data_IF_262725686860
#
_entry.id   IF_262725686860
#
_cell.length_a   1.000
_cell.length_b   1.000
_cell.length_c   1.000
_cell.angle_alpha   90.00
_cell.angle_beta   90.00
_cell.angle_gamma   90.00
#
_symmetry.space_group_name_H-M   'P 1'
#
loop_
_entity.id
_entity.type
_entity.pdbx_description
1 polymer ?
#
# COMPACT_ATOMS: atom_id res chain seq x y z
N UNK A 1 -80.34 49.41 36.55
CA UNK A 1 -79.04 49.93 36.98
C UNK A 1 -78.60 48.54 37.35
N UNK A 2 -77.37 47.99 37.15
CA UNK A 2 -76.26 46.53 37.30
C UNK A 2 -77.33 45.48 37.46
N UNK A 3 -76.83 44.51 36.36
CA UNK A 3 -75.85 44.20 35.57
C UNK A 3 -75.50 42.73 36.43
N UNK A 4 -75.83 41.73 35.77
CA UNK A 4 -75.26 40.29 35.86
C UNK A 4 -73.98 39.80 35.52
N UNK A 5 -73.32 39.80 36.88
CA UNK A 5 -72.14 39.13 37.09
C UNK A 5 -72.05 37.50 36.16
N UNK A 6 -71.80 37.35 35.40
CA UNK A 6 -71.66 35.50 35.61
C UNK A 6 -70.35 35.35 35.06
N UNK A 7 -70.00 34.59 36.57
CA UNK A 7 -68.50 34.29 36.29
C UNK A 7 -68.77 32.49 36.02
N UNK A 8 -68.31 32.73 34.43
CA UNK A 8 -68.15 30.92 33.56
C UNK A 8 -66.88 30.41 34.32
N UNK A 9 -66.23 29.22 34.27
CA UNK A 9 -65.51 29.16 34.66
C UNK A 9 -64.53 28.52 33.49
N UNK A 10 -63.78 29.42 32.74
CA UNK A 10 -62.84 29.20 31.62
C UNK A 10 -61.42 29.13 32.27
N UNK A 11 -61.17 28.00 30.98
CA UNK A 11 -59.86 27.74 30.98
C UNK A 11 -58.81 26.96 32.10
N UNK A 12 -59.57 25.88 32.67
CA UNK A 12 -59.20 24.84 33.55
C UNK A 12 -59.08 23.15 32.81
N UNK A 13 -60.19 23.24 31.54
CA UNK A 13 -60.05 22.18 30.95
C UNK A 13 -59.53 21.70 29.91
N UNK A 14 -58.62 23.06 28.84
CA UNK A 14 -57.37 22.45 28.09
C UNK A 14 -56.40 21.98 28.45
N UNK A 15 -55.99 22.08 29.86
CA UNK A 15 -54.38 21.63 30.28
C UNK A 15 -54.71 20.25 30.80
N UNK A 16 -55.66 19.58 31.01
CA UNK A 16 -55.47 18.22 31.19
C UNK A 16 -55.65 17.30 29.80
N UNK A 17 -56.02 17.79 28.73
CA UNK A 17 -56.23 16.84 27.24
C UNK A 17 -54.95 17.50 26.86
N UNK A 18 -53.91 18.50 27.06
CA UNK A 18 -52.85 18.89 26.33
C UNK A 18 -51.50 18.16 26.94
N UNK A 19 -51.75 17.98 28.68
CA UNK A 19 -51.02 16.77 29.16
C UNK A 19 -50.88 15.63 28.23
N UNK A 20 -51.99 14.88 28.44
CA UNK A 20 -52.34 13.53 27.93
C UNK A 20 -51.47 13.33 26.54
N UNK A 21 -51.87 14.30 25.24
CA UNK A 21 -51.29 14.03 24.11
C UNK A 21 -49.80 14.82 24.40
N UNK A 22 -49.25 15.14 25.22
CA UNK A 22 -47.79 15.48 25.67
C UNK A 22 -47.00 14.16 26.34
N UNK A 23 -48.04 13.31 27.58
CA UNK A 23 -47.34 12.40 27.88
C UNK A 23 -47.55 11.35 26.67
N UNK A 24 -48.44 11.20 25.81
CA UNK A 24 -48.71 10.09 24.61
C UNK A 24 -47.55 10.58 23.53
N UNK A 25 -47.06 11.73 22.93
CA UNK A 25 -45.84 11.74 22.62
C UNK A 25 -44.70 11.67 22.75
N UNK A 26 -44.35 12.26 24.31
CA UNK A 26 -43.17 12.13 24.92
C UNK A 26 -42.68 10.52 24.64
N UNK A 27 -43.25 9.50 25.06
CA UNK A 27 -42.57 8.64 24.76
C UNK A 27 -42.41 7.51 23.03
N UNK A 28 -42.93 8.07 22.53
CA UNK A 28 -42.40 8.01 20.72
C UNK A 28 -41.38 8.75 20.53
N UNK A 29 -41.27 9.88 21.13
CA UNK A 29 -40.43 11.34 20.96
C UNK A 29 -38.95 10.32 21.35
N UNK A 30 -39.30 10.09 22.63
CA UNK A 30 -38.05 9.40 23.53
C UNK A 30 -37.60 7.70 22.77
N UNK A 31 -38.52 7.18 22.34
CA UNK A 31 -38.01 5.90 21.59
C UNK A 31 -37.11 6.44 20.19
N UNK A 32 -37.43 7.58 19.71
CA UNK A 32 -36.84 7.53 18.54
C UNK A 32 -35.69 8.55 18.85
N UNK A 33 -35.27 9.49 19.90
CA UNK A 33 -34.22 9.50 20.23
C UNK A 33 -33.35 8.83 20.52
N UNK A 34 -33.46 7.52 20.96
CA UNK A 34 -32.84 6.69 21.54
C UNK A 34 -32.35 5.78 20.33
N UNK A 35 -33.22 5.48 19.68
CA UNK A 35 -32.75 5.09 17.78
C UNK A 35 -31.89 5.37 17.02
N UNK A 36 -32.12 6.83 17.06
CA UNK A 36 -31.33 7.89 16.68
C UNK A 36 -29.55 7.68 17.56
N UNK A 37 -29.96 7.71 18.85
CA UNK A 37 -28.31 7.45 19.38
C UNK A 37 -27.16 6.06 18.69
N UNK A 38 -28.30 5.19 19.26
CA UNK A 38 -28.03 3.67 19.27
C UNK A 38 -27.35 3.68 17.28
N UNK A 39 -28.54 3.98 16.32
CA UNK A 39 -27.56 4.05 14.60
C UNK A 39 -26.08 4.82 14.69
N UNK A 40 -25.93 5.57 15.33
CA UNK A 40 -25.04 6.90 15.64
C UNK A 40 -24.04 5.60 16.31
N UNK A 41 -24.13 5.46 17.29
CA UNK A 41 -23.83 4.17 17.94
C UNK A 41 -22.65 2.73 17.04
N UNK A 42 -23.63 2.44 16.18
CA UNK A 42 -23.32 1.23 15.57
C UNK A 42 -22.86 1.46 14.08
N UNK A 43 -22.83 2.96 13.32
CA UNK A 43 -21.97 3.77 12.61
C UNK A 43 -20.48 3.77 13.62
N UNK A 44 -20.54 4.35 14.27
CA UNK A 44 -19.37 4.60 15.10
C UNK A 44 -18.09 2.64 15.06
N UNK A 45 -19.57 1.56 15.57
CA UNK A 45 -18.52 0.73 15.80
C UNK A 45 -18.81 0.00 14.85
N UNK A 46 -19.25 0.03 13.39
CA UNK A 46 -18.94 -0.28 11.99
C UNK A 46 -17.50 0.21 11.14
N UNK A 47 -16.80 1.62 11.82
CA UNK A 47 -15.63 2.08 11.37
C UNK A 47 -14.70 1.66 11.98
N UNK A 48 -15.20 1.21 13.45
CA UNK A 48 -13.78 0.56 14.30
C UNK A 48 -13.45 -0.96 13.69
N UNK A 49 -14.57 -1.75 13.17
CA UNK A 49 -14.31 -3.16 12.85
C UNK A 49 -14.04 -3.18 11.84
N UNK A 50 -14.19 -2.05 10.74
CA UNK A 50 -13.07 -2.10 9.41
C UNK A 50 -11.97 -1.14 9.53
N UNK A 51 -11.33 -0.55 10.70
CA UNK A 51 -10.29 -0.06 11.04
C UNK A 51 -9.59 -1.13 11.26
N UNK A 52 -9.94 -2.10 11.94
CA UNK A 52 -9.40 -3.66 12.58
C UNK A 52 -9.15 -4.38 11.64
N UNK A 53 -10.36 -4.50 10.96
CA UNK A 53 -9.81 -5.08 9.47
C UNK A 53 -8.68 -4.87 8.62
N UNK A 54 -8.83 -3.21 8.34
CA UNK A 54 -7.75 -2.69 7.02
C UNK A 54 -6.53 -3.09 7.72
N UNK A 55 -5.99 -2.81 9.30
CA UNK A 55 -4.79 -3.03 9.87
C UNK A 55 -4.34 -4.07 10.08
N UNK A 56 -5.51 -4.99 9.99
CA UNK A 56 -4.77 -6.82 10.15
C UNK A 56 -4.37 -6.91 8.40
N UNK A 57 -5.55 -6.77 7.91
CA UNK A 57 -4.77 -6.89 6.11
C UNK A 57 -3.72 -6.49 5.58
N UNK A 58 -3.53 -5.17 6.06
CA UNK A 58 -1.86 -4.34 5.80
C UNK A 58 -0.87 -5.26 6.47
N UNK A 59 -1.42 -5.27 7.91
CA UNK A 59 0.21 -6.15 8.56
C UNK A 59 0.18 -7.44 7.81
N UNK A 60 -0.99 -8.50 7.55
CA UNK A 60 -0.38 -9.50 6.64
C UNK A 60 -0.23 -9.52 5.38
N UNK A 61 -0.48 -8.09 4.58
CA UNK A 61 0.42 -8.27 3.55
C UNK A 61 1.79 -7.79 3.35
N UNK A 62 2.26 -6.79 4.31
CA UNK A 62 3.36 -6.72 4.24
C UNK A 62 4.32 -8.10 5.10
N UNK A 63 3.87 -8.52 5.58
CA UNK A 63 4.72 -9.94 6.05
C UNK A 63 4.62 -11.08 4.49
N UNK A 64 4.06 -10.97 3.73
CA UNK A 64 4.18 -11.20 2.95
C UNK A 64 5.47 -11.22 2.21
N UNK A 65 6.54 -10.13 2.25
CA UNK A 65 7.48 -9.94 1.60
C UNK A 65 8.40 -10.60 2.87
N UNK A 66 9.13 -11.86 1.70
CA UNK A 66 10.68 -11.80 2.42
C UNK A 66 11.72 -11.18 2.13
N UNK A 67 12.21 -10.95 3.52
CA UNK A 67 13.55 -9.73 3.51
C UNK A 67 14.53 -10.49 2.59
N UNK A 68 14.63 -11.22 2.05
CA UNK A 68 15.73 -11.41 0.91
C UNK A 68 15.45 -11.64 -0.30
N UNK A 69 13.95 -11.26 -0.41
CA UNK A 69 13.30 -11.67 -1.90
C UNK A 69 12.63 -12.80 -1.78
N UNK A 70 11.68 -12.97 -3.55
CA UNK A 70 12.10 -14.66 -3.74
C UNK A 70 10.38 -15.08 -3.67
N UNK A 71 10.16 -16.60 -2.79
CA UNK A 71 9.01 -16.82 -2.89
C UNK A 71 8.25 -16.08 -1.49
N UNK A 72 6.92 -15.84 -1.55
CA UNK A 72 5.88 -15.31 -0.94
C UNK A 72 5.75 -16.35 0.29
N UNK A 73 5.74 -15.66 1.48
CA UNK A 73 5.72 -16.50 2.98
C UNK A 73 4.22 -15.91 3.15
N UNK A 74 3.30 -17.17 2.70
CA UNK A 74 1.81 -16.85 3.49
C UNK A 74 1.53 -17.48 4.65
N UNK A 75 2.15 -17.98 5.23
CA UNK A 75 1.99 -18.67 6.71
C UNK A 75 2.47 -17.25 7.91
N UNK A 76 4.00 -16.75 7.43
CA UNK A 76 4.02 -15.38 8.15
C UNK A 76 2.73 -14.32 8.18
N UNK A 77 2.39 -14.32 6.59
CA UNK A 77 1.55 -13.27 6.27
C UNK A 77 0.28 -13.72 6.83
N UNK A 78 -0.28 -14.82 7.11
CA UNK A 78 -1.27 -15.33 8.43
C UNK A 78 -1.46 -15.05 9.68
N UNK A 79 0.01 -15.30 10.02
CA UNK A 79 0.29 -14.98 11.34
C UNK A 79 0.34 -13.68 11.98
N UNK A 80 0.91 -12.82 11.16
CA UNK A 80 0.69 -11.75 10.71
C UNK A 80 -0.41 -10.47 11.55
N UNK A 81 -1.40 -11.19 10.08
CA UNK A 81 -2.94 -10.65 10.11
C UNK A 81 -3.45 -10.97 11.09
N UNK A 82 -3.33 -11.99 12.14
CA UNK A 82 -3.93 -12.59 12.90
C UNK A 82 -3.60 -12.12 14.48
N UNK A 83 -1.85 -11.60 14.74
CA UNK A 83 -1.49 -11.13 15.53
C UNK A 83 -2.27 -9.24 15.21
N UNK A 84 -2.24 -9.01 14.29
CA UNK A 84 -2.88 -7.43 14.08
C UNK A 84 -4.33 -7.38 14.70
N UNK A 85 -5.07 -8.50 14.32
CA UNK A 85 -6.57 -8.61 15.31
C UNK A 85 -6.20 -8.72 16.46
N UNK A 86 -5.70 -9.26 16.67
CA UNK A 86 -5.81 -9.32 18.60
C UNK A 86 -5.30 -8.12 19.18
N UNK A 87 -4.54 -7.14 18.54
CA UNK A 87 -4.03 -5.58 18.87
C UNK A 87 -5.22 -4.76 18.60
N UNK A 88 -6.41 -4.74 17.83
CA UNK A 88 -7.21 -4.13 17.75
C UNK A 88 -9.07 -4.45 18.72
N UNK A 89 -9.58 -3.19 19.23
CA UNK A 89 -10.56 -3.19 19.99
C UNK A 89 -11.70 -2.53 19.08
N UNK A 90 -13.05 -3.32 19.45
CA UNK A 90 -14.33 -2.66 19.00
C UNK A 90 -15.30 -2.35 20.21
N UNK A 91 -16.19 -1.79 20.14
CA UNK A 91 -16.66 -1.07 21.36
C UNK A 91 -15.89 -1.02 22.80
N UNK A 92 -14.85 -1.31 23.08
CA UNK A 92 -14.36 -1.15 24.38
C UNK A 92 -13.94 -2.71 24.62
N UNK A 93 -14.14 -3.67 23.79
CA UNK A 93 -13.57 -5.03 23.72
C UNK A 93 -12.63 -5.56 23.07
N UNK A 94 -11.37 -5.85 23.21
CA UNK A 94 -10.36 -6.24 22.60
C UNK A 94 -10.62 -7.45 21.20
N UNK A 95 -10.65 -7.70 20.25
CA UNK A 95 -10.75 -8.78 19.53
C UNK A 95 -9.91 -9.73 19.85
N UNK A 96 -10.41 -10.97 19.57
CA UNK A 96 -9.74 -12.44 19.92
C UNK A 96 -9.46 -13.32 18.35
N UNK A 97 -9.79 -13.11 18.10
CA UNK A 97 -10.37 -13.72 16.77
C UNK A 97 -10.68 -13.15 15.01
N UNK A 98 -10.18 -13.33 13.92
CA UNK A 98 -10.85 -12.57 12.76
C UNK A 98 -10.30 -13.83 12.05
N UNK A 99 -11.31 -14.00 10.75
CA UNK A 99 -11.23 -14.92 9.52
C UNK A 99 -9.83 -14.37 8.56
N UNK A 100 -8.80 -15.10 8.30
CA UNK A 100 -7.71 -14.92 7.63
C UNK A 100 -7.57 -15.70 6.53
N UNK A 101 -7.56 -15.07 5.13
CA UNK A 101 -7.05 -15.62 4.51
C UNK A 101 -6.41 -14.96 3.26
N UNK A 102 -5.48 -16.10 3.30
CA UNK A 102 -3.99 -15.21 2.23
C UNK A 102 -4.04 -16.13 0.46
N UNK A 103 -3.57 -14.98 -0.34
CA UNK A 103 -3.61 -15.59 -1.43
C UNK A 103 -3.37 -14.54 -2.36
N UNK A 104 -4.13 -14.86 -3.66
CA UNK A 104 -4.35 -13.62 -4.78
C UNK A 104 -5.32 -12.94 -4.89
N UNK A 105 -5.55 -11.48 -5.05
CA UNK A 105 -6.79 -10.56 -5.60
C UNK A 105 -6.66 -10.21 -6.45
N UNK A 106 -7.91 -10.17 -7.57
CA UNK A 106 -7.12 -9.69 -8.72
C UNK A 106 -7.90 -7.95 -8.75
N UNK A 107 -7.00 -7.52 -9.28
CA UNK A 107 -6.98 -6.01 -8.94
C UNK A 107 -7.67 -5.37 -10.34
N UNK A 108 -8.37 -6.29 -11.39
CA UNK A 108 -9.56 -5.90 -12.11
C UNK A 108 -10.62 -6.46 -11.27
N UNK A 109 -10.91 -6.84 -10.12
CA UNK A 109 -11.92 -7.60 -9.58
C UNK A 109 -12.64 -8.53 -10.71
N UNK A 110 -12.34 -9.40 -11.27
CA UNK A 110 -12.89 -10.13 -11.63
C UNK A 110 -11.62 -11.29 -11.99
N UNK A 111 -12.09 -12.48 -10.63
CA UNK A 111 -13.05 -12.09 -10.46
C UNK A 111 -12.84 -11.41 -8.94
N UNK A 112 -14.02 -11.03 -8.52
CA UNK A 112 -13.91 -10.33 -7.53
C UNK A 112 -13.90 -10.69 -5.70
N UNK A 113 -13.09 -11.70 -5.85
CA UNK A 113 -13.00 -12.65 -4.38
C UNK A 113 -11.56 -12.93 -4.26
N UNK A 114 -10.69 -13.73 -3.22
CA UNK A 114 -9.79 -13.77 -2.65
C UNK A 114 -9.84 -15.59 -3.51
N UNK A 115 -8.83 -15.70 -4.25
CA UNK A 115 -8.25 -16.86 -5.21
C UNK A 115 -7.11 -17.64 -4.31
N UNK A 116 -6.95 -19.24 -4.56
CA UNK A 116 -6.14 -19.86 -4.15
C UNK A 116 -4.86 -19.23 -3.95
N UNK A 117 -3.54 -19.43 -2.97
CA UNK A 117 -2.41 -18.69 -3.21
C UNK A 117 -1.30 -20.33 -4.22
N UNK A 118 -2.13 -20.91 -4.56
CA UNK A 118 -1.44 -21.88 -5.31
C UNK A 118 -1.94 -21.79 -6.86
N UNK A 119 -2.33 -20.64 -7.36
CA UNK A 119 -2.76 -20.25 -8.80
C UNK A 119 -1.68 -20.22 -9.25
N UNK A 120 -1.54 -19.98 -10.82
CA UNK A 120 -0.30 -19.60 -11.25
C UNK A 120 -1.25 -17.96 -11.70
N UNK A 121 0.08 -17.37 -11.36
CA UNK A 121 -1.27 -15.44 -11.27
C UNK A 121 -0.85 -14.73 -12.67
N UNK A 122 -2.67 -14.65 -13.03
CA UNK A 122 -2.49 -13.29 -14.37
C UNK A 122 -2.07 -12.34 -13.67
N UNK A 123 -1.79 -11.54 -15.08
CA UNK A 123 -1.65 -9.99 -14.83
C UNK A 123 -2.05 -8.87 -14.19
N UNK A 124 -3.11 -9.25 -13.49
CA UNK A 124 -3.72 -8.65 -12.52
C UNK A 124 -4.06 -9.14 -11.40
N UNK A 125 -3.36 -10.30 -10.95
CA UNK A 125 -3.57 -11.13 -9.64
C UNK A 125 -2.08 -10.64 -8.94
N UNK A 126 -2.48 -9.84 -7.88
CA UNK A 126 -1.55 -9.34 -7.09
C UNK A 126 -1.77 -10.67 -5.47
N UNK A 127 -0.62 -10.61 -4.77
CA UNK A 127 -0.53 -11.22 -3.64
C UNK A 127 -1.74 -10.41 -2.87
N UNK A 128 -2.73 -10.94 -1.79
CA UNK A 128 -3.13 -10.62 -0.91
C UNK A 128 -3.33 -11.08 0.41
N UNK A 129 -3.79 -10.27 1.23
CA UNK A 129 -4.35 -10.81 2.39
C UNK A 129 -5.69 -10.19 2.45
N UNK A 130 -6.69 -11.19 3.03
CA UNK A 130 -8.12 -10.41 3.36
C UNK A 130 -8.54 -11.01 4.80
N UNK A 131 -8.72 -10.33 5.12
CA UNK A 131 -8.68 -10.12 7.12
C UNK A 131 -10.54 -10.23 7.12
N UNK A 132 -11.58 -10.95 7.91
CA UNK A 132 -12.54 -10.49 8.40
C UNK A 132 -12.95 -10.51 9.62
N UNK A 133 -13.10 -9.28 10.33
CA UNK A 133 -13.33 -9.22 11.61
C UNK A 133 -14.72 -9.08 11.92
N UNK A 134 -15.26 -9.52 13.15
CA UNK A 134 -16.76 -9.55 13.45
C UNK A 134 -17.02 -9.64 14.93
N UNK A 135 -17.91 -8.99 15.18
CA UNK A 135 -18.77 -8.73 16.54
C UNK A 135 -20.13 -9.30 16.41
N UNK A 136 -20.19 -10.93 17.35
CA UNK A 136 -21.37 -11.61 17.50
C UNK A 136 -21.58 -13.03 18.94
N UNK A 137 -22.93 -13.04 19.09
CA UNK A 137 -23.04 -13.77 20.02
C UNK A 137 -21.96 -15.03 20.49
N UNK A 138 -20.97 -14.65 21.56
CA UNK A 138 -19.96 -15.86 22.33
C UNK A 138 -18.87 -15.08 20.70
N UNK A 139 -18.42 -14.43 20.01
CA UNK A 139 -17.48 -13.81 19.16
C UNK A 139 -16.91 -12.65 19.50
N UNK A 140 -15.69 -12.04 19.83
CA UNK A 140 -14.62 -10.96 19.58
C UNK A 140 -15.71 -10.03 21.21
N UNK A 141 -16.54 -10.47 21.86
CA UNK A 141 -16.53 -9.82 23.55
C UNK A 141 -18.19 -9.65 23.53
N UNK A 142 -18.52 -10.56 22.31
CA UNK A 142 -20.05 -10.72 22.16
C UNK A 142 -20.69 -9.97 20.84
N UNK A 143 -21.96 -9.52 21.39
CA UNK A 143 -23.12 -8.62 20.55
C UNK A 143 -22.18 -7.10 20.65
N UNK A 144 -22.72 -6.21 19.74
CA UNK A 144 -22.61 -4.80 19.91
C UNK A 144 -23.20 -4.44 20.46
N UNK A 145 -23.21 -3.87 21.86
CA UNK A 145 -24.20 -3.03 23.26
C UNK A 145 -25.08 -2.10 22.13
N UNK A 146 -25.89 -2.19 21.98
CA UNK A 146 -26.69 -1.11 22.17
C UNK A 146 -27.13 0.17 23.58
N UNK A 147 -26.83 1.26 22.93
CA UNK A 147 -27.30 2.01 24.05
C UNK A 147 -28.25 2.51 25.22
N UNK A 148 -29.30 2.24 24.24
CA UNK A 148 -30.78 2.50 24.46
C UNK A 148 -31.94 1.21 23.40
N UNK A 149 -30.92 0.67 23.29
CA UNK A 149 -31.68 -0.66 22.33
C UNK A 149 -32.57 -2.00 23.95
N UNK A 150 -32.11 -1.23 24.74
CA UNK A 150 -32.83 -2.11 25.67
C UNK A 150 -33.84 -1.63 26.40
N UNK A 151 -34.41 -0.54 25.94
CA UNK A 151 -35.82 0.28 26.31
C UNK A 151 -36.98 -0.73 25.01
N UNK A 152 -36.35 -1.39 24.41
CA UNK A 152 -36.89 -1.62 23.01
C UNK A 152 -36.75 -3.44 22.90
N UNK A 153 -36.21 -3.77 24.18
CA UNK A 153 -35.66 -5.49 23.85
C UNK A 153 -34.82 -5.94 22.91
N UNK A 154 -34.12 -4.76 22.33
CA UNK A 154 -32.75 -5.10 21.64
C UNK A 154 -31.81 -4.79 22.05
N UNK A 155 -31.15 -5.53 22.93
CA UNK A 155 -30.39 -5.26 23.97
C UNK A 155 -28.59 -4.82 23.13
N UNK A 156 -28.58 -5.63 21.77
CA UNK A 156 -26.87 -5.61 21.20
C UNK A 156 -27.82 -5.85 19.43
N UNK A 157 -26.31 -5.49 18.40
CA UNK A 157 -26.31 -5.66 17.12
C UNK A 157 -25.30 -6.70 16.61
N UNK A 158 -25.24 -8.21 15.85
CA UNK A 158 -23.73 -8.40 15.10
C UNK A 158 -23.33 -7.00 14.27
N UNK A 159 -22.04 -7.63 13.64
CA UNK A 159 -21.59 -6.74 12.66
C UNK A 159 -20.02 -7.86 12.51
N UNK A 160 -19.86 -6.91 11.14
CA UNK A 160 -18.78 -7.92 10.34
C UNK A 160 -18.27 -6.57 9.74
N UNK A 161 -16.12 -6.90 9.46
CA UNK A 161 -15.90 -5.99 8.14
C UNK A 161 -14.59 -6.81 7.58
N UNK A 162 -14.87 -6.54 6.53
CA UNK A 162 -13.56 -7.54 5.48
C UNK A 162 -13.09 -6.22 5.02
N UNK A 163 -11.50 -6.50 5.05
CA UNK A 163 -10.68 -5.83 4.31
C UNK A 163 -10.09 -7.00 3.48
N UNK A 164 -9.16 -6.20 2.19
CA UNK A 164 -8.53 -7.26 1.65
C UNK A 164 -6.90 -5.83 1.12
N UNK A 165 -6.08 -5.89 1.35
CA UNK A 165 -4.80 -5.86 1.19
C UNK A 165 -3.77 -6.36 0.31
N UNK A 166 -3.18 -5.73 -0.71
CA UNK A 166 -2.33 -6.63 -1.70
C UNK A 166 -0.79 -5.63 -1.24
N UNK A 167 0.18 -6.82 -1.66
CA UNK A 167 1.93 -6.34 -2.00
C UNK A 167 1.91 -6.36 -3.43
N UNK A 168 2.31 -5.41 -4.20
CA UNK A 168 2.77 -5.17 -5.38
C UNK A 168 3.62 -4.58 -5.16
N UNK A 169 4.71 -4.76 -6.82
CA UNK A 169 5.86 -3.73 -7.10
C UNK A 169 5.15 -1.93 -7.56
N UNK A 170 5.97 -1.29 -7.41
CA UNK A 170 5.67 0.08 -7.97
C UNK A 170 5.09 0.21 -9.33
N UNK A 171 3.56 0.49 -9.71
CA UNK A 171 3.89 1.24 -10.92
C UNK A 171 4.00 2.79 -11.01
N UNK A 172 4.66 3.64 -9.73
CA UNK A 172 5.47 4.78 -10.11
C UNK A 172 5.57 5.07 -8.76
N UNK A 173 6.76 6.41 -8.38
CA UNK A 173 7.22 6.12 -7.32
C UNK A 173 7.22 7.87 -7.67
N UNK A 174 6.92 8.19 -5.81
CA UNK A 174 7.50 9.60 -5.64
C UNK A 174 8.46 10.11 -6.11
N UNK A 175 8.00 11.38 -5.83
CA UNK A 175 9.65 12.42 -5.39
C UNK A 175 10.26 11.79 -4.75
N UNK A 176 11.75 11.92 -4.77
CA UNK A 176 12.93 11.38 -4.06
C UNK A 176 13.10 10.03 -3.97
N UNK A 177 12.51 9.06 -4.71
CA UNK A 177 12.50 7.60 -4.52
C UNK A 177 13.68 6.93 -5.59
N UNK A 178 14.16 7.71 -6.39
CA UNK A 178 15.09 7.11 -7.30
C UNK A 178 16.41 8.10 -7.68
N UNK A 179 17.28 6.61 -7.31
CA UNK A 179 19.09 7.38 -7.72
C UNK A 179 19.00 7.52 -9.28
N UNK A 180 20.18 8.42 -9.47
CA UNK A 180 19.90 9.06 -10.99
C UNK A 180 20.38 8.00 -12.35
N UNK A 181 20.49 6.91 -11.80
CA UNK A 181 20.78 5.74 -12.65
C UNK A 181 19.70 5.48 -13.34
N UNK A 182 19.69 5.47 -15.01
CA UNK A 182 18.67 4.15 -15.79
C UNK A 182 19.25 2.92 -15.95
N UNK A 183 18.72 1.52 -15.85
CA UNK A 183 18.91 0.46 -16.13
C UNK A 183 18.42 0.06 -17.68
N UNK A 184 18.87 -0.60 -18.52
CA UNK A 184 18.26 -1.12 -19.64
C UNK A 184 18.01 -2.26 -19.20
N UNK A 185 16.79 -2.73 -19.89
CA UNK A 185 15.42 -3.45 -19.83
C UNK A 185 16.58 -5.39 -20.09
N UNK A 186 17.02 -5.04 -21.19
CA UNK A 186 18.02 -6.30 -21.92
C UNK A 186 19.02 -6.60 -20.83
N UNK A 187 19.50 -5.95 -20.00
CA UNK A 187 20.56 -6.51 -19.12
C UNK A 187 20.13 -6.92 -17.89
N UNK A 188 18.48 -6.52 -17.02
CA UNK A 188 17.35 -6.72 -16.55
C UNK A 188 17.73 -8.26 -16.46
N UNK A 189 16.50 -8.50 -17.60
CA UNK A 189 16.51 -9.81 -18.48
C UNK A 189 17.87 -11.13 -18.54
N UNK A 190 19.08 -10.09 -18.83
CA UNK A 190 19.80 -11.38 -18.71
C UNK A 190 19.87 -11.92 -16.77
N UNK A 191 20.45 -10.73 -16.40
CA UNK A 191 20.62 -11.30 -14.93
C UNK A 191 19.45 -11.34 -13.89
N UNK A 192 18.13 -11.46 -13.99
CA UNK A 192 17.30 -11.66 -13.55
C UNK A 192 16.66 -13.28 -13.53
N UNK A 193 16.32 -13.78 -12.51
CA UNK A 193 15.27 -15.01 -13.26
C UNK A 193 13.80 -14.76 -12.78
N UNK A 194 13.09 -14.30 -13.82
CA UNK A 194 11.92 -13.71 -13.75
C UNK A 194 10.51 -15.37 -12.89
N UNK A 195 11.20 -16.28 -13.24
CA UNK A 195 10.23 -17.79 -12.21
C UNK A 195 10.53 -17.86 -10.69
N UNK A 196 12.02 -17.34 -10.60
CA UNK A 196 12.27 -17.80 -9.16
C UNK A 196 12.08 -15.90 -7.79
N UNK A 197 11.89 -15.00 -9.52
CA UNK A 197 12.04 -13.34 -8.73
C UNK A 197 12.73 -13.45 -8.02
N UNK A 198 14.08 -13.98 -8.93
CA UNK A 198 15.74 -13.35 -7.39
C UNK A 198 16.83 -13.47 -8.42
N UNK A 199 17.72 -12.41 -8.55
CA UNK A 199 19.08 -12.41 -9.00
C UNK A 199 19.57 -13.71 -9.74
N UNK A 200 20.07 -13.64 -10.58
CA UNK A 200 20.61 -15.06 -11.12
C UNK A 200 22.07 -14.97 -10.47
N UNK A 201 22.66 -16.07 -10.03
CA UNK A 201 23.42 -16.18 -9.30
C UNK A 201 24.64 -16.69 -10.13
N UNK A 202 26.33 -16.31 -10.08
CA UNK A 202 27.24 -16.82 -10.55
C UNK A 202 27.69 -17.93 -10.09
N UNK A 203 27.60 -18.80 -10.92
CA UNK A 203 28.11 -20.36 -10.63
C UNK A 203 30.29 -20.69 -10.19
N UNK A 204 30.82 -19.45 -10.10
CA UNK A 204 31.75 -19.05 -9.95
C UNK A 204 32.37 -18.39 -8.44
N UNK A 205 31.08 -17.94 -8.29
CA UNK A 205 31.38 -16.87 -6.87
C UNK A 205 30.18 -17.36 -5.96
N UNK A 206 29.01 -17.91 -6.11
CA UNK A 206 27.72 -18.08 -5.79
C UNK A 206 27.06 -17.10 -5.57
N UNK A 207 27.38 -15.25 -5.93
CA UNK A 207 27.00 -14.64 -5.23
C UNK A 207 26.15 -13.76 -6.89
N UNK A 208 25.14 -13.18 -6.75
CA UNK A 208 24.57 -12.70 -7.65
C UNK A 208 25.69 -12.08 -8.81
N UNK A 209 25.02 -12.17 -10.23
CA UNK A 209 25.81 -11.51 -11.45
C UNK A 209 25.83 -9.88 -11.21
N UNK A 210 27.38 -9.49 -10.79
CA UNK A 210 28.48 -8.54 -10.38
C UNK A 210 28.09 -7.57 -12.80
N UNK A 211 27.60 -6.55 -12.52
CA UNK A 211 27.92 -5.89 -13.63
C UNK A 211 28.44 -4.24 -13.48
N UNK A 212 29.07 -3.27 -14.60
CA UNK A 212 29.32 -2.15 -14.61
C UNK A 212 28.40 -1.21 -15.59
N UNK A 213 28.14 -0.19 -14.50
CA UNK A 213 27.18 1.18 -15.60
C UNK A 213 28.38 2.20 -15.91
N UNK A 214 28.73 2.20 -17.53
CA UNK A 214 29.42 3.12 -17.47
C UNK A 214 28.95 3.01 -19.08
N UNK A 215 29.81 4.51 -20.29
CA UNK A 215 29.41 4.75 -21.07
C UNK A 215 29.49 3.87 -22.04
N UNK A 216 28.85 3.41 -22.74
CA UNK A 216 28.48 2.19 -23.90
C UNK A 216 29.11 0.84 -23.59
N UNK A 217 28.99 0.52 -22.26
CA UNK A 217 29.46 -0.86 -22.12
C UNK A 217 28.37 -1.92 -22.60
N UNK A 218 28.38 -3.08 -22.90
CA UNK A 218 27.66 -3.71 -23.17
C UNK A 218 27.60 -5.30 -22.91
N UNK A 219 26.53 -6.36 -22.86
CA UNK A 219 26.54 -6.92 -21.70
C UNK A 219 25.94 -8.64 -22.98
N UNK A 220 26.07 -10.16 -22.76
CA UNK A 220 25.55 -10.71 -23.90
C UNK A 220 26.07 -9.96 -25.44
N UNK A 221 25.12 -9.81 -26.37
CA UNK A 221 25.10 -9.49 -27.85
C UNK A 221 25.27 -8.36 -27.89
N UNK A 222 24.32 -7.28 -26.88
CA UNK A 222 24.22 -5.94 -26.89
C UNK A 222 23.67 -5.42 -26.19
N UNK A 223 23.18 -5.99 -25.08
CA UNK A 223 22.53 -5.52 -24.08
C UNK A 223 23.36 -4.47 -22.92
N UNK A 224 22.84 -2.89 -23.14
CA UNK A 224 23.89 -2.09 -22.29
C UNK A 224 23.34 -2.07 -21.05
N UNK A 225 24.48 -1.91 -19.86
CA UNK A 225 24.36 -1.95 -18.43
C UNK A 225 23.36 -0.89 -17.75
N UNK A 226 23.69 0.30 -18.39
CA UNK A 226 22.79 1.46 -18.00
C UNK A 226 23.34 2.75 -18.10
N UNK A 227 22.64 3.86 -18.25
CA UNK A 227 23.23 5.42 -18.43
C UNK A 227 22.47 6.04 -17.33
N UNK A 228 23.28 7.18 -17.05
CA UNK A 228 22.76 8.46 -16.38
C UNK A 228 21.81 8.77 -16.48
N UNK A 229 20.81 9.54 -15.82
CA UNK A 229 19.37 10.24 -16.30
C UNK A 229 19.43 11.24 -15.01
N UNK A 230 18.94 12.35 -16.07
CA UNK A 230 18.52 13.56 -15.31
C UNK A 230 16.87 13.52 -15.00
N UNK A 231 16.13 12.67 -15.55
CA UNK A 231 14.87 12.00 -15.55
C UNK A 231 14.22 13.50 -16.27
N UNK A 232 13.12 14.04 -15.93
CA UNK A 232 12.42 14.87 -17.24
C UNK A 232 12.63 16.20 -17.17
N UNK A 233 14.40 16.01 -17.35
CA UNK A 233 15.13 17.16 -17.66
C UNK A 233 16.29 16.47 -18.48
N UNK A 234 16.87 18.32 -19.23
CA UNK A 234 18.18 17.66 -20.43
C UNK A 234 19.39 17.61 -19.85
N UNK A 235 19.15 18.35 -18.48
CA UNK A 235 20.71 18.44 -17.57
C UNK A 235 21.65 17.63 -18.08
N UNK A 236 23.01 17.81 -17.40
CA UNK A 236 23.97 16.80 -17.85
C UNK A 236 25.25 17.41 -17.51
N UNK A 237 25.25 18.99 -16.40
CA UNK A 237 26.10 19.99 -15.59
C UNK A 237 26.36 18.59 -14.03
N UNK A 238 27.17 19.03 -13.12
CA UNK A 238 27.56 18.56 -12.36
C UNK A 238 26.84 18.72 -11.14
N UNK A 239 26.57 20.05 -11.13
CA UNK A 239 25.02 20.45 -10.04
C UNK A 239 24.41 19.88 -9.80
N UNK A 240 23.41 19.58 -11.61
CA UNK A 240 22.00 19.12 -11.16
C UNK A 240 22.67 17.73 -10.68
N UNK A 241 23.03 16.60 -11.54
CA UNK A 241 23.39 15.70 -11.13
C UNK A 241 23.53 14.98 -9.60
N UNK A 242 24.92 15.86 -9.13
CA UNK A 242 25.21 15.99 -7.48
C UNK A 242 23.38 16.23 -7.01
N UNK A 243 22.53 17.24 -7.02
CA UNK A 243 21.37 17.55 -6.63
C UNK A 243 20.53 16.30 -6.34
N UNK A 244 20.61 15.66 -7.81
CA UNK A 244 19.39 14.75 -7.97
C UNK A 244 19.66 13.06 -7.42
N UNK A 245 21.08 13.38 -6.84
CA UNK A 245 21.89 12.37 -6.13
C UNK A 245 21.39 12.09 -4.82
N UNK A 246 21.49 13.37 -4.15
CA UNK A 246 20.91 14.02 -2.95
C UNK A 246 19.73 13.71 -2.39
N UNK A 247 18.88 14.11 -3.33
CA UNK A 247 17.48 14.35 -3.43
C UNK A 247 16.57 13.32 -4.07
N UNK A 248 16.87 12.22 -5.01
CA UNK A 248 16.23 12.16 -5.78
C UNK A 248 15.52 12.34 -7.36
N UNK A 249 15.06 11.36 -8.03
CA UNK A 249 13.88 12.39 -8.80
C UNK A 249 13.01 13.05 -8.26
N UNK A 250 13.11 14.70 -9.67
CA UNK A 250 12.29 15.98 -8.47
C UNK A 250 10.37 15.51 -8.61
N UNK A 251 9.95 14.74 -9.42
CA UNK A 251 8.75 14.39 -9.50
C UNK A 251 8.19 12.84 -9.55
N UNK A 252 7.17 12.95 -9.17
CA UNK A 252 6.84 11.69 -9.60
C UNK A 252 6.75 11.13 -10.36
N UNK A 253 7.37 9.65 -11.20
CA UNK A 253 7.40 8.77 -12.01
C UNK A 253 6.86 7.82 -12.36
N UNK A 254 5.80 7.32 -13.37
CA UNK A 254 5.34 6.42 -13.38
C UNK A 254 5.74 5.31 -14.75
N UNK A 255 5.64 4.30 -14.77
CA UNK A 255 5.63 3.62 -15.52
C UNK A 255 4.75 3.71 -16.79
N UNK A 256 6.11 3.62 -18.14
CA UNK A 256 5.69 5.05 -19.41
C UNK A 256 5.72 6.45 -19.36
N UNK A 257 6.10 7.04 -18.64
CA UNK A 257 6.79 8.19 -18.51
C UNK A 257 7.96 8.25 -19.00
N UNK A 258 8.51 9.14 -19.86
CA UNK A 258 9.63 9.36 -20.52
C UNK A 258 11.02 10.50 -19.43
N UNK A 259 12.02 9.75 -19.77
CA UNK A 259 13.27 10.12 -18.86
C UNK A 259 14.39 10.42 -19.87
N UNK A 260 15.17 11.31 -19.94
CA UNK A 260 16.65 11.81 -20.76
C UNK A 260 17.33 10.42 -19.62
N UNK A 261 17.83 10.12 -20.50
CA UNK A 261 19.62 9.89 -20.30
C UNK A 261 20.46 10.57 -20.82
N UNK A 262 21.02 11.40 -19.57
CA UNK A 262 22.32 12.33 -19.76
C UNK A 262 23.64 11.23 -19.93
N UNK A 263 23.98 11.46 -21.18
CA UNK A 263 25.65 11.08 -21.51
C UNK A 263 26.48 12.44 -21.28
N UNK A 264 27.83 11.82 -21.11
CA UNK A 264 28.85 12.97 -20.73
C UNK A 264 28.86 13.28 -19.54
N UNK A 265 27.93 12.91 -18.52
CA UNK A 265 28.53 12.91 -17.14
C UNK A 265 29.60 13.28 -16.75
N UNK A 266 30.28 13.97 -16.04
CA UNK A 266 31.26 14.77 -15.77
C UNK A 266 32.43 13.04 -14.68
N UNK A 267 33.31 13.09 -15.07
CA UNK A 267 33.92 11.69 -14.64
C UNK A 267 34.00 12.26 -12.49
N UNK A 268 34.00 13.16 -12.50
CA UNK A 268 33.47 13.41 -11.01
C UNK A 268 32.74 13.33 -10.07
N UNK A 269 31.39 13.13 -10.95
CA UNK A 269 30.08 12.02 -10.22
C UNK A 269 30.47 10.90 -9.44
N UNK A 270 31.13 10.25 -10.31
CA UNK A 270 31.45 8.51 -10.10
C UNK A 270 31.72 8.79 -8.59
N UNK A 271 33.06 9.61 -7.86
CA UNK A 271 33.12 10.12 -6.82
C UNK A 271 32.34 10.36 -6.03
N UNK A 272 30.92 10.65 -6.17
CA UNK A 272 29.98 10.78 -5.31
C UNK A 272 28.46 9.93 -5.56
N UNK A 273 29.14 8.76 -5.20
CA UNK A 273 28.37 7.59 -5.52
C UNK A 273 28.33 7.21 -4.36
N UNK A 274 26.68 6.94 -3.80
CA UNK A 274 26.84 5.86 -2.48
C UNK A 274 27.21 4.28 -2.40
N UNK A 275 28.63 3.85 -2.37
CA UNK A 275 28.70 2.72 -2.44
C UNK A 275 28.30 1.91 -1.44
N UNK A 276 27.71 0.85 -1.26
CA UNK A 276 27.69 0.01 -0.10
C UNK A 276 26.25 0.28 -0.02
N UNK A 277 25.18 1.01 -0.99
CA UNK A 277 24.16 0.76 -0.49
C UNK A 277 22.93 0.62 -1.29
N UNK A 278 22.00 0.07 -1.15
CA UNK A 278 20.84 -0.31 -2.79
C UNK A 278 20.06 1.04 -2.92
N UNK A 279 20.04 1.05 -4.11
CA UNK A 279 19.00 1.94 -4.15
C UNK A 279 18.01 1.91 -5.77
N UNK A 280 17.21 2.33 -5.29
CA UNK A 280 15.91 1.90 -6.63
C UNK A 280 16.11 2.78 -7.79
N UNK A 281 16.02 2.22 -8.98
CA UNK A 281 16.45 2.88 -10.33
C UNK A 281 15.72 2.40 -11.54
N UNK A 282 14.79 3.30 -12.17
CA UNK A 282 14.09 3.64 -13.34
C UNK A 282 14.89 2.38 -14.36
N UNK A 283 14.00 1.18 -14.57
CA UNK A 283 14.42 0.44 -15.67
C UNK A 283 13.53 0.90 -17.15
N UNK A 284 14.51 0.89 -18.25
CA UNK A 284 13.98 1.50 -19.68
C UNK A 284 13.85 1.00 -20.58
N UNK A 285 13.04 0.85 -21.80
CA UNK A 285 13.31 0.12 -22.82
C UNK A 285 14.29 -0.09 -23.72
N UNK A 286 15.14 0.90 -23.54
CA UNK A 286 16.42 1.24 -23.78
C UNK A 286 17.50 1.95 -23.38
N UNK A 287 18.76 2.02 -23.56
CA UNK A 287 19.62 2.79 -22.93
C UNK A 287 20.56 3.69 -23.96
N UNK A 288 19.91 4.21 -25.06
CA UNK A 288 20.43 4.76 -25.92
C UNK A 288 20.83 6.30 -25.78
N UNK A 289 21.79 6.71 -26.26
CA UNK A 289 22.81 8.18 -26.20
C UNK A 289 21.99 9.12 -26.03
N UNK A 290 21.56 10.15 -25.16
CA UNK A 290 20.90 11.54 -25.57
C UNK A 290 19.37 11.16 -25.83
N UNK A 291 18.55 10.67 -25.46
CA UNK A 291 17.13 10.89 -25.49
C UNK A 291 16.48 10.89 -24.40
N UNK A 292 14.96 11.00 -24.36
CA UNK A 292 13.84 10.84 -23.92
C UNK A 292 13.89 8.72 -23.82
N UNK A 293 13.87 8.07 -23.13
CA UNK A 293 13.09 6.88 -22.90
C UNK A 293 12.02 6.62 -22.25
N UNK A 294 10.98 5.78 -22.30
CA UNK A 294 10.19 4.94 -21.44
C UNK A 294 10.57 4.11 -20.55
N UNK A 295 10.30 4.34 -19.22
CA UNK A 295 10.03 4.07 -17.78
C UNK A 295 9.38 2.31 -17.99
N UNK A 296 9.68 1.36 -17.87
CA UNK A 296 9.01 -0.06 -18.05
C UNK A 296 8.86 -0.27 -16.47
N UNK A 297 9.80 -0.05 -15.66
CA UNK A 297 9.89 -0.30 -14.19
C UNK A 297 10.61 0.17 -13.17
N UNK A 298 10.80 -0.36 -11.69
CA UNK A 298 11.64 -0.18 -11.05
C UNK A 298 12.75 -1.22 -10.40
N UNK A 299 13.78 -0.94 -10.22
CA UNK A 299 14.59 -2.11 -10.28
C UNK A 299 15.33 -1.77 -8.55
N UNK A 300 15.65 -2.76 -7.97
CA UNK A 300 16.36 -2.55 -6.88
C UNK A 300 18.32 -2.52 -7.42
N UNK A 301 18.88 -2.41 -7.11
CA UNK A 301 20.27 -2.51 -7.85
C UNK A 301 21.46 -2.24 -5.94
N UNK A 302 22.13 -2.98 -5.81
CA UNK A 302 23.28 -2.45 -4.43
C UNK A 302 24.29 -2.47 -5.26
N UNK A 303 24.83 -1.24 -4.89
CA UNK A 303 26.55 -0.53 -5.47
C UNK A 303 27.40 -0.77 -4.64
N UNK A 304 28.18 -1.61 -5.84
CA UNK A 304 29.32 -2.53 -4.84
C UNK A 304 30.13 -1.18 -4.96
N UNK A 305 30.70 -0.39 -5.91
CA UNK A 305 31.96 -0.26 -6.39
C UNK A 305 31.52 0.98 -7.08
N UNK A 306 32.50 2.67 -7.16
CA UNK A 306 32.31 3.06 -7.46
C UNK A 306 33.55 4.20 -7.90
N UNK A 307 33.97 4.04 -9.56
CA UNK A 307 35.29 4.84 -9.79
C UNK A 307 35.28 5.91 -10.55
N UNK A 308 36.03 6.98 -10.35
CA UNK A 308 36.05 8.48 -11.19
C UNK A 308 37.28 8.17 -11.80
N UNK A 309 37.78 9.44 -12.38
CA UNK A 309 38.51 9.81 -12.58
C UNK A 309 38.77 8.90 -14.62
N UNK A 310 40.17 7.71 -14.45
CA UNK A 310 40.02 7.41 -15.61
C UNK A 310 39.07 5.77 -15.64
N UNK A 311 38.85 5.63 -15.18
CA UNK A 311 37.82 4.30 -14.62
C UNK A 311 36.20 4.86 -15.59
N UNK A 312 35.89 5.64 -14.15
CA UNK A 312 34.15 5.97 -14.66
C UNK A 312 33.17 5.05 -14.64
N UNK A 313 33.49 4.15 -13.33
CA UNK A 313 32.13 3.29 -13.77
C UNK A 313 31.61 3.15 -12.54
N UNK A 314 30.38 2.26 -12.14
CA UNK A 314 29.91 2.03 -11.11
C UNK A 314 28.82 0.48 -11.49
N UNK A 315 29.82 -0.32 -10.51
CA UNK A 315 29.35 -1.85 -10.84
C UNK A 315 28.69 -2.04 -8.79
N UNK A 316 27.81 -2.99 -9.59
CA UNK A 316 26.59 -3.48 -8.18
C UNK A 316 26.24 -5.00 -9.57
N UNK A 317 24.99 -5.11 -8.36
CA UNK A 317 24.48 -6.35 -8.64
C UNK A 317 22.43 -5.83 -8.48
N UNK A 318 21.53 -6.62 -8.95
CA UNK A 318 20.43 -6.67 -8.61
C UNK A 318 20.63 -7.39 -7.60
N UNK A 319 19.17 -6.72 -6.78
CA UNK A 319 18.95 -7.23 -5.06
C UNK A 319 17.32 -7.55 -5.21
N UNK A 320 16.73 -8.55 -4.64
CA UNK A 320 14.82 -8.66 -4.33
C UNK A 320 14.88 -8.19 -3.05
N UNK A 321 13.14 -8.35 -2.85
CA UNK A 321 12.93 -7.85 -1.41
C UNK A 321 13.10 -6.85 -0.54
N UNK A 322 13.02 -5.89 -1.57
CA UNK A 322 13.65 -4.44 -1.23
C UNK A 322 12.08 -3.94 -1.19
N UNK A 323 11.72 -3.18 0.05
CA UNK A 323 10.72 -2.50 0.44
C UNK A 323 10.70 -0.72 0.32
N UNK A 324 10.32 0.10 -0.48
CA UNK A 324 10.15 0.95 -0.71
C UNK A 324 9.54 2.11 0.62
N UNK A 325 10.88 3.09 0.77
CA UNK A 325 9.91 4.02 2.28
C UNK A 325 9.51 5.57 2.04
N UNK A 326 9.54 5.63 0.43
CA UNK A 326 8.40 6.52 -0.24
C UNK A 326 7.14 5.90 -0.79
N UNK A 327 6.19 6.84 -1.01
CA UNK A 327 5.10 6.47 -1.55
C UNK A 327 5.07 5.91 -2.55
N UNK A 328 4.35 5.20 -3.03
CA UNK A 328 4.59 4.07 -4.07
C UNK A 328 3.17 3.92 -4.91
N UNK A 329 2.75 4.46 -6.17
CA UNK A 329 1.61 4.16 -6.87
C UNK A 329 1.19 3.00 -7.67
N UNK A 330 0.12 3.09 -8.49
CA UNK A 330 0.24 1.82 -9.37
C UNK A 330 0.40 0.31 -9.22
N UNK A 331 0.15 -0.74 -10.67
CA UNK A 331 1.32 -2.01 -10.14
C UNK A 331 2.18 -1.90 -11.40
N UNK A 332 3.35 -2.06 -11.34
CA UNK A 332 4.40 -2.56 -12.06
C UNK A 332 4.78 -4.15 -12.19
N UNK A 333 5.68 -4.53 -13.04
CA UNK A 333 6.39 -6.08 -12.98
C UNK A 333 7.65 -5.61 -11.93
N UNK A 334 7.71 -7.23 -11.04
CA UNK A 334 8.08 -7.20 -9.98
C UNK A 334 9.55 -7.25 -10.30
N UNK A 335 10.81 -6.17 -10.39
CA UNK A 335 12.09 -6.02 -10.29
C UNK A 335 12.76 -6.02 -9.19
N UNK A 336 12.31 -6.74 -8.46
CA UNK A 336 13.40 -6.46 -6.68
C UNK A 336 12.46 -5.87 -5.81
N UNK A 337 11.58 -4.97 -5.74
CA UNK A 337 10.96 -3.60 -5.56
C UNK A 337 9.63 -3.94 -4.74
N UNK A 338 9.30 -3.59 -3.85
CA UNK A 338 7.68 -3.62 -3.21
C UNK A 338 7.40 -2.07 -2.83
N UNK A 339 5.99 -1.86 -3.51
CA UNK A 339 5.42 -0.91 -2.69
C UNK A 339 5.30 -0.98 -1.14
N UNK A 340 4.85 -0.43 -0.53
CA UNK A 340 4.24 -0.36 0.88
C UNK A 340 2.88 -1.07 0.42
N UNK A 341 2.49 -2.39 1.34
CA UNK A 341 1.13 -2.56 0.96
C UNK A 341 0.02 -1.41 0.83
N UNK A 342 -0.89 -1.94 0.33
CA UNK A 342 -2.25 -1.07 0.23
C UNK A 342 -3.54 -1.68 -0.07
N UNK A 343 -4.94 -1.37 0.77
CA UNK A 343 -5.87 -1.30 0.86
C UNK A 343 -6.12 -1.65 -1.00
N UNK A 344 -6.67 -3.03 -1.37
CA UNK A 344 -7.40 -3.30 -2.50
C UNK A 344 -9.03 -2.95 -2.26
N UNK A 345 -9.25 -1.56 -2.52
CA UNK A 345 -10.45 -0.89 -2.20
C UNK A 345 -10.75 -1.56 -3.85
#
# INVERSE_FOLDING_TARGET
MNDAGRDGPASARERGSVALFFLLFLIPLLMFGALAIDVAWVAVVRNQLQNAADAAALAGADALMSPSGGALNWSQAATAASGAVAQNAVAGSALSTGTVAAGYWNLGRSPATMQAATITPGTYDAPAVQVTVSRAPGVNGGMIPLLLGGLLGIPGASGSATAVAVLAAPGGVAAGGLFPLAIDQCVYNQYWDAATNQPLINPLTGLPYEFIITNGQTYGASCMGGQWTSFQSTANDVTTMAGLMANGNPAQLNIGDSIWLATGVKATLYTSVPVGTTVVLPVVTQTATSTYVPVVAFAAFHIDVSLGGTFKYIQGHFVAGVKMTGVASGVGPYYGVYSPPRLAL
#
